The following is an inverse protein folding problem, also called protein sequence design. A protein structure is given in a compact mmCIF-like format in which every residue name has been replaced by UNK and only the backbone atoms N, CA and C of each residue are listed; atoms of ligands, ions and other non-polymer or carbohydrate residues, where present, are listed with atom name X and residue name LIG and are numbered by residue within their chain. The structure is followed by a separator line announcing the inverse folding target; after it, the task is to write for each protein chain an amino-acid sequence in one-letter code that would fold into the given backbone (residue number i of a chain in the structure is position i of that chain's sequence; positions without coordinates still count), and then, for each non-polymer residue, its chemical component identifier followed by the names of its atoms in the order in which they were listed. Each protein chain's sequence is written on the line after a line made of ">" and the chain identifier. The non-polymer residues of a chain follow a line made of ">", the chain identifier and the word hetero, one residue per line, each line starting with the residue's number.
data_IF_959286735228
#
_entry.id   IF_959286735228
#
_cell.length_a   1.000
_cell.length_b   1.000
_cell.length_c   1.000
_cell.angle_alpha   90.00
_cell.angle_beta   90.00
_cell.angle_gamma   90.00
#
_symmetry.space_group_name_H-M   'P 1'
#
loop_
_entity.id
_entity.type
_entity.pdbx_description
1 polymer ?
#
# COMPACT_ATOMS: atom_id res chain seq x y z
N UNK A 1 10.28 -12.90 20.22
CA UNK A 1 9.10 -11.27 20.04
C UNK A 1 9.86 -10.28 21.32
N UNK A 2 10.39 -8.98 20.57
CA UNK A 2 10.73 -7.76 21.28
C UNK A 2 9.72 -7.99 22.90
N UNK A 3 10.32 -7.99 24.15
CA UNK A 3 9.70 -7.66 24.91
C UNK A 3 9.21 -6.11 25.14
N UNK A 4 9.70 -5.13 24.28
CA UNK A 4 9.18 -3.62 24.29
C UNK A 4 8.29 -3.65 23.52
N UNK A 5 8.23 -4.37 21.95
CA UNK A 5 6.73 -4.21 21.06
C UNK A 5 5.79 -4.88 22.29
N UNK A 6 5.67 -6.17 22.39
CA UNK A 6 4.47 -6.72 23.26
C UNK A 6 3.97 -5.57 24.11
N UNK A 7 4.66 -4.79 24.95
CA UNK A 7 4.17 -3.49 26.11
C UNK A 7 3.52 -2.88 25.45
N UNK A 8 4.44 -2.20 24.29
CA UNK A 8 3.66 -0.69 23.81
C UNK A 8 2.50 -1.14 22.51
N UNK A 9 2.23 -1.98 22.13
CA UNK A 9 1.04 -2.48 21.56
C UNK A 9 -0.10 -1.92 22.45
N UNK A 10 -0.40 -2.52 23.57
CA UNK A 10 -1.32 -2.26 24.64
C UNK A 10 -1.58 -0.88 24.74
N UNK A 11 -0.59 -0.38 25.29
CA UNK A 11 -0.74 1.33 25.23
C UNK A 11 -1.00 2.64 24.06
N UNK A 12 -0.96 1.63 23.06
CA UNK A 12 -1.65 2.79 21.58
C UNK A 12 -3.05 2.22 21.43
N UNK A 13 -3.61 0.79 22.00
CA UNK A 13 -4.74 0.46 21.25
C UNK A 13 -5.87 0.39 22.61
N UNK A 14 -5.39 0.46 23.69
CA UNK A 14 -6.21 0.54 24.72
C UNK A 14 -7.24 1.62 24.54
N UNK A 15 -6.64 2.99 24.78
CA UNK A 15 -7.52 3.90 24.69
C UNK A 15 -8.55 3.94 23.60
N UNK A 16 -8.60 3.45 22.39
CA UNK A 16 -9.62 3.28 21.37
C UNK A 16 -10.73 2.68 22.23
N UNK A 17 -10.12 1.55 22.68
CA UNK A 17 -11.45 0.23 23.16
C UNK A 17 -12.30 1.22 24.72
N UNK A 18 -11.13 2.08 24.98
CA UNK A 18 -12.03 2.59 26.46
C UNK A 18 -12.67 3.64 26.04
N UNK A 19 -12.75 4.45 24.87
CA UNK A 19 -13.42 5.38 24.40
C UNK A 19 -14.52 4.51 23.27
N UNK A 20 -14.64 3.07 23.55
CA UNK A 20 -15.56 2.96 22.63
C UNK A 20 -15.77 2.75 21.23
N UNK A 21 -14.71 2.62 20.54
CA UNK A 21 -14.21 3.10 19.35
C UNK A 21 -14.16 1.50 18.79
N UNK A 22 -13.67 0.95 19.38
CA UNK A 22 -12.90 -0.41 18.87
C UNK A 22 -13.85 -1.70 20.32
N UNK A 23 -14.06 -2.69 19.57
CA UNK A 23 -14.50 -3.65 20.28
C UNK A 23 -13.21 -4.14 21.60
N UNK A 24 -12.10 -4.77 20.57
CA UNK A 24 -10.95 -5.49 21.38
C UNK A 24 -9.77 -4.32 20.90
N UNK A 25 -9.06 -5.17 21.45
CA UNK A 25 -7.06 -4.32 21.70
C UNK A 25 -6.73 -5.05 20.15
N UNK A 26 -7.37 -5.97 19.89
CA UNK A 26 -6.94 -6.89 19.04
C UNK A 26 -7.13 -6.28 17.35
N UNK A 27 -8.65 -6.12 16.93
CA UNK A 27 -9.40 -5.56 16.57
C UNK A 27 -8.54 -4.12 16.21
N UNK A 28 -8.67 -3.33 17.19
CA UNK A 28 -8.12 -1.53 17.10
C UNK A 28 -7.04 -1.79 16.26
N UNK A 29 -5.56 -3.12 16.70
CA UNK A 29 -4.51 -2.88 15.79
C UNK A 29 -4.59 -3.62 14.33
N UNK A 30 -5.78 -4.47 14.21
CA UNK A 30 -5.80 -4.92 12.85
C UNK A 30 -6.55 -3.68 11.73
N UNK A 31 -7.49 -3.15 12.48
CA UNK A 31 -7.64 -1.76 11.82
C UNK A 31 -7.11 -0.77 11.54
N UNK A 32 -6.23 -0.66 12.22
CA UNK A 32 -5.08 0.27 11.94
C UNK A 32 -3.92 0.37 11.29
N UNK A 33 -3.75 -1.36 11.15
CA UNK A 33 -3.12 -1.45 10.31
C UNK A 33 -3.34 -1.49 8.57
N UNK A 34 -4.72 -2.27 8.58
CA UNK A 34 -5.51 -1.60 7.30
C UNK A 34 -5.45 -0.52 6.94
N UNK A 35 -5.97 0.47 7.60
CA UNK A 35 -6.11 1.49 7.36
C UNK A 35 -4.76 2.56 6.86
N UNK A 36 -3.69 2.22 7.50
CA UNK A 36 -2.46 1.91 6.58
C UNK A 36 -1.94 1.83 5.41
N UNK A 37 -2.60 -0.09 5.46
CA UNK A 37 -1.87 -0.54 4.19
C UNK A 37 -3.21 0.21 3.02
N UNK A 38 -4.59 0.48 3.30
CA UNK A 38 -4.92 1.10 2.45
C UNK A 38 -4.69 2.40 2.03
N UNK A 39 -4.39 3.67 2.50
CA UNK A 39 -3.28 4.84 2.58
C UNK A 39 -2.38 4.12 1.06
N UNK A 40 -1.56 3.34 1.37
CA UNK A 40 -0.36 3.03 0.33
C UNK A 40 -0.81 2.52 -0.58
N UNK A 41 -1.91 1.51 -0.54
CA UNK A 41 -2.49 0.99 -2.27
C UNK A 41 -3.23 2.25 -2.40
N UNK A 42 -3.63 3.35 -2.04
CA UNK A 42 -4.53 4.55 -2.89
C UNK A 42 -3.47 6.07 -3.26
N UNK A 43 -1.80 5.71 -2.62
CA UNK A 43 -1.19 6.44 -3.12
C UNK A 43 0.06 5.42 -4.74
N UNK A 44 0.00 4.43 -4.55
CA UNK A 44 0.27 3.51 -5.50
C UNK A 44 -0.68 3.60 -6.59
N UNK A 45 -2.08 3.73 -6.61
CA UNK A 45 -3.16 3.82 -7.49
C UNK A 45 -2.64 5.28 -7.88
N UNK A 46 -2.34 6.59 -7.10
CA UNK A 46 -2.57 7.68 -7.88
C UNK A 46 -1.21 7.59 -8.79
N UNK A 47 -0.22 7.29 -8.23
CA UNK A 47 1.07 6.86 -9.11
C UNK A 47 0.84 6.58 -10.37
N UNK A 48 0.14 5.19 -10.33
CA UNK A 48 -0.19 4.73 -11.49
C UNK A 48 -0.87 5.50 -13.09
N UNK A 49 -2.13 6.22 -12.18
CA UNK A 49 -3.07 6.71 -12.68
C UNK A 49 -2.59 8.17 -13.05
N UNK A 50 -1.54 8.42 -12.58
CA UNK A 50 -0.87 9.87 -13.24
C UNK A 50 0.12 9.47 -14.58
N UNK A 51 0.48 8.70 -14.33
CA UNK A 51 1.37 7.98 -15.25
C UNK A 51 0.75 7.56 -16.97
N UNK A 52 -1.05 6.89 -16.57
CA UNK A 52 -2.13 6.68 -17.40
C UNK A 52 -2.21 7.76 -17.97
N UNK A 53 -2.64 8.83 -17.14
CA UNK A 53 -2.69 10.12 -18.02
C UNK A 53 -1.62 10.65 -18.58
N UNK A 54 -0.53 11.35 -18.39
CA UNK A 54 1.00 11.64 -18.70
C UNK A 54 1.26 11.12 -20.22
N UNK A 55 0.83 9.80 -20.42
CA UNK A 55 1.38 9.13 -21.73
C UNK A 55 -0.45 8.76 -22.26
N UNK A 56 -1.41 8.63 -21.68
CA UNK A 56 -2.52 8.29 -22.72
C UNK A 56 -3.00 6.90 -22.90
N UNK A 57 -2.25 5.77 -22.11
CA UNK A 57 -1.87 4.52 -22.66
C UNK A 57 -1.93 3.64 -21.29
N UNK A 58 -2.21 2.22 -20.85
CA UNK A 58 -1.57 1.69 -19.83
C UNK A 58 -0.75 1.46 -20.48
N UNK A 59 0.47 0.82 -18.98
CA UNK A 59 1.90 0.66 -18.85
C UNK A 59 2.70 -0.42 -20.06
N UNK A 60 1.97 -1.50 -20.33
CA UNK A 60 2.22 -2.39 -21.05
C UNK A 60 2.24 -1.83 -22.32
N UNK A 61 1.36 -1.25 -22.85
CA UNK A 61 1.15 -0.65 -24.09
C UNK A 61 2.46 0.84 -24.03
N UNK A 62 2.63 1.58 -23.46
CA UNK A 62 3.47 2.37 -22.96
C UNK A 62 4.79 1.75 -23.31
N UNK A 63 5.07 0.58 -22.86
CA UNK A 63 6.31 -0.15 -22.35
C UNK A 63 6.73 -1.06 -24.18
N UNK A 64 5.98 -1.32 -24.49
CA UNK A 64 5.91 -1.65 -25.87
C UNK A 64 6.48 -0.47 -26.91
N UNK A 65 5.64 0.75 -26.58
CA UNK A 65 6.32 1.91 -27.05
C UNK A 65 7.29 2.54 -26.84
N UNK A 66 7.87 2.27 -26.01
CA UNK A 66 9.74 2.55 -25.42
C UNK A 66 10.44 1.85 -26.27
N UNK A 67 10.28 0.60 -26.38
CA UNK A 67 11.80 -0.26 -27.02
C UNK A 67 12.44 0.23 -28.34
N UNK A 68 13.67 0.51 -27.76
CA UNK A 68 14.80 1.45 -29.00
C UNK A 68 14.47 2.54 -29.38
N UNK A 69 13.63 3.42 -28.41
CA UNK A 69 14.04 5.05 -28.62
C UNK A 69 13.18 5.55 -27.31
N UNK A 70 13.24 4.94 -26.61
CA UNK A 70 13.29 6.08 -25.06
C UNK A 70 14.29 6.77 -24.65
N UNK A 71 13.50 7.67 -24.28
CA UNK A 71 14.27 8.76 -24.15
C UNK A 71 14.53 8.70 -22.28
N UNK A 72 15.98 9.70 -21.49
CA UNK A 72 16.42 8.96 -19.95
C UNK A 72 15.01 9.91 -19.61
N UNK A 73 14.59 10.50 -19.58
CA UNK A 73 13.49 10.87 -18.78
C UNK A 73 12.02 9.54 -19.08
N UNK A 74 11.60 9.16 -20.04
CA UNK A 74 11.00 7.73 -19.87
C UNK A 74 11.27 7.04 -19.48
N UNK A 75 12.64 6.69 -19.33
CA UNK A 75 12.91 5.44 -18.79
C UNK A 75 12.83 5.93 -17.13
N UNK A 76 12.88 6.95 -16.23
CA UNK A 76 12.64 6.99 -15.28
C UNK A 76 11.35 7.21 -14.93
N UNK A 77 10.37 7.44 -15.72
CA UNK A 77 8.87 7.62 -15.49
C UNK A 77 8.83 5.71 -15.54
N UNK A 78 9.29 5.26 -16.71
CA UNK A 78 8.90 3.70 -16.60
C UNK A 78 9.26 2.85 -15.16
N UNK A 79 10.65 2.99 -14.76
CA UNK A 79 10.86 2.71 -13.55
C UNK A 79 10.01 2.96 -12.32
N UNK A 80 9.36 4.44 -12.18
CA UNK A 80 8.68 4.91 -11.17
C UNK A 80 7.15 4.17 -11.50
N UNK A 81 6.49 3.96 -12.34
CA UNK A 81 5.21 3.51 -13.21
C UNK A 81 5.42 1.80 -12.51
N UNK A 82 6.40 0.94 -12.93
CA UNK A 82 7.32 -0.27 -12.86
C UNK A 82 6.65 -0.36 -11.16
N UNK A 83 7.67 0.11 -10.34
CA UNK A 83 7.52 0.28 -9.14
C UNK A 83 5.99 0.64 -8.39
N UNK A 84 5.59 1.46 -8.83
CA UNK A 84 4.14 1.66 -8.48
C UNK A 84 3.29 0.56 -8.32
N UNK A 85 3.27 -0.19 -9.54
CA UNK A 85 2.52 -1.72 -9.73
C UNK A 85 2.70 -2.57 -8.88
N UNK A 86 4.29 -2.76 -8.59
CA UNK A 86 4.34 -3.96 -7.68
C UNK A 86 4.59 -3.54 -6.47
N UNK A 87 4.45 -2.30 -6.11
CA UNK A 87 3.61 -1.87 -4.55
C UNK A 87 2.25 -1.97 -4.91
N UNK A 88 2.09 -2.22 -5.52
CA UNK A 88 0.09 -2.08 -5.25
C UNK A 88 0.31 -3.57 -5.48
N UNK A 89 0.16 -4.33 -6.29
CA UNK A 89 0.80 -5.73 -5.76
C UNK A 89 0.68 -6.15 -4.81
N UNK A 90 2.28 -5.69 -4.16
CA UNK A 90 2.58 -6.03 -2.66
C UNK A 90 1.75 -5.81 -1.65
N UNK A 91 1.50 -4.66 -1.39
CA UNK A 91 -0.19 -4.20 -0.85
C UNK A 91 -1.26 -4.77 -0.68
N UNK A 92 -1.53 -5.03 -1.93
CA UNK A 92 -2.73 -5.88 -2.09
C UNK A 92 -2.60 -7.51 -1.45
N UNK A 93 -1.67 -8.52 -1.70
CA UNK A 93 -1.23 -8.99 -0.71
C UNK A 93 -1.44 -8.64 0.44
N UNK A 94 -0.65 -8.20 0.74
CA UNK A 94 -0.71 -7.85 2.19
C UNK A 94 -1.87 -8.02 3.05
N UNK A 95 -2.83 -7.13 2.68
CA UNK A 95 -4.33 -6.72 2.85
C UNK A 95 -5.01 -8.26 2.68
N UNK A 96 -4.81 -8.72 1.95
CA UNK A 96 -5.28 -9.99 2.09
C UNK A 96 -4.86 -11.06 2.83
N UNK A 97 -3.87 -10.83 3.75
CA UNK A 97 -3.19 -11.73 4.75
C UNK A 97 -4.21 -11.28 6.07
N UNK A 98 -3.58 -9.84 6.18
CA UNK A 98 -4.49 -9.10 7.26
C UNK A 98 -5.68 -9.64 7.57
N UNK A 99 -6.40 -9.39 6.19
CA UNK A 99 -8.11 -9.98 6.52
C UNK A 99 -8.50 -11.10 6.74
N UNK A 100 -7.76 -12.16 6.43
CA UNK A 100 -7.77 -13.49 6.63
C UNK A 100 -7.17 -13.98 8.35
N UNK A 101 -6.93 -13.27 8.80
CA UNK A 101 -6.14 -13.25 10.59
C UNK A 101 -7.49 -13.29 11.56
N UNK A 102 -7.46 -13.96 11.65
CA UNK A 102 -9.60 -14.28 12.90
C UNK A 102 -8.62 -13.65 13.99
N UNK A 103 -8.69 -12.43 14.69
CA UNK A 103 -8.43 -12.00 15.75
C UNK A 103 -9.20 -11.67 17.18
#
# INVERSE_FOLDING_TARGET
>A
MNEGIAKTIPLLTEPFVRMGIYKTQEEALKQLVLQHIELQIEEARREIAHFQRKYGTDFEKWTESLVGRATVEEEDDWMKWESARDMLESWEKVRAEIERCNV
#
